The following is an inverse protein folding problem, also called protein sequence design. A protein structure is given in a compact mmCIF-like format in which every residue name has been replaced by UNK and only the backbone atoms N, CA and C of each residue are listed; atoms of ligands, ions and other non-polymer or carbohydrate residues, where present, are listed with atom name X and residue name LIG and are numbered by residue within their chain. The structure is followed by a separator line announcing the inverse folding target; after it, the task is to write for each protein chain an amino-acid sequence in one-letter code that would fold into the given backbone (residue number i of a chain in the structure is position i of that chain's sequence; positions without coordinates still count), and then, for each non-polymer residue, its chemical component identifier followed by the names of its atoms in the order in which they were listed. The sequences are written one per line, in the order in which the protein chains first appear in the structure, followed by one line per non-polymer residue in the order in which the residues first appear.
data_IF_612592564904
#
_entry.id   IF_612592564904
#
_cell.length_a   1.000
_cell.length_b   1.000
_cell.length_c   1.000
_cell.angle_alpha   90.00
_cell.angle_beta   90.00
_cell.angle_gamma   90.00
#
_symmetry.space_group_name_H-M   'P 1'
#
loop_
_entity.id
_entity.type
_entity.pdbx_description
1 polymer ?
#
# COMPACT_ATOMS: atom_id res chain seq x y z
N UNK A 1 4.63 -11.53 22.92
CA UNK A 1 4.43 -12.87 22.73
C UNK A 1 4.04 -12.72 21.46
N UNK A 2 4.64 -13.44 21.26
CA UNK A 2 4.64 -14.04 19.59
C UNK A 2 3.72 -15.39 19.13
N UNK A 3 3.02 -15.27 18.17
CA UNK A 3 2.35 -16.55 17.69
C UNK A 3 3.53 -17.15 16.38
N UNK A 4 3.80 -18.13 16.17
CA UNK A 4 5.10 -18.35 15.07
C UNK A 4 4.88 -18.40 13.97
N UNK A 5 3.60 -18.22 13.32
CA UNK A 5 3.31 -17.65 11.97
C UNK A 5 3.96 -16.28 11.87
N UNK A 6 4.46 -15.42 12.79
CA UNK A 6 4.26 -13.82 12.39
C UNK A 6 6.14 -14.15 13.12
N UNK A 7 6.71 -14.07 12.37
CA UNK A 7 8.11 -13.40 12.43
C UNK A 7 8.33 -12.59 10.93
N UNK A 8 8.30 -11.47 11.62
CA UNK A 8 8.79 -10.25 10.52
C UNK A 8 8.77 -9.30 11.01
N UNK A 9 10.28 -8.58 10.95
CA UNK A 9 10.43 -6.97 11.50
C UNK A 9 9.74 -6.37 9.92
N UNK A 10 9.27 -4.98 10.53
CA UNK A 10 8.69 -4.04 10.04
C UNK A 10 9.40 -2.97 9.97
N UNK A 11 9.63 -2.37 9.39
CA UNK A 11 10.25 -0.98 9.02
C UNK A 11 9.75 0.22 8.64
N UNK A 12 9.29 1.28 9.14
CA UNK A 12 8.91 2.72 8.52
C UNK A 12 8.92 2.85 7.05
N UNK A 13 8.33 2.38 5.64
CA UNK A 13 9.26 3.14 4.68
C UNK A 13 7.91 4.33 4.33
N UNK A 14 8.50 5.85 4.25
CA UNK A 14 7.26 6.48 3.68
C UNK A 14 7.60 7.07 2.33
N UNK A 15 6.56 6.09 1.12
CA UNK A 15 6.50 6.23 -0.60
C UNK A 15 5.11 5.89 -0.86
N UNK A 16 4.85 5.92 -1.81
CA UNK A 16 3.04 6.05 -2.34
C UNK A 16 3.13 4.82 -3.91
N UNK A 17 2.25 3.68 -4.17
CA UNK A 17 2.06 2.83 -5.28
C UNK A 17 1.82 1.06 -5.19
N UNK A 18 0.93 0.73 -3.45
CA UNK A 18 0.68 -0.39 -2.96
C UNK A 18 0.74 -1.31 -3.97
N UNK A 19 1.09 -2.50 -3.45
CA UNK A 19 0.85 -4.23 -3.68
C UNK A 19 0.77 -4.97 -2.01
N UNK A 20 0.02 -5.51 -1.88
CA UNK A 20 -0.13 -6.59 -1.13
C UNK A 20 0.23 -7.87 -1.02
N UNK A 21 1.07 -8.25 0.48
CA UNK A 21 1.66 -9.84 0.37
C UNK A 21 0.63 -10.58 1.44
N UNK A 22 -0.28 -11.25 0.59
CA UNK A 22 -1.46 -12.33 1.11
C UNK A 22 -0.93 -13.56 1.75
N UNK A 23 -0.24 -13.48 2.84
CA UNK A 23 -0.27 -15.06 3.42
C UNK A 23 -1.49 -15.74 3.58
N UNK A 24 -1.62 -16.73 2.66
CA UNK A 24 -2.64 -17.43 2.58
C UNK A 24 -2.35 -19.21 3.25
N UNK A 25 -2.37 -19.49 4.16
CA UNK A 25 -2.04 -21.22 4.69
C UNK A 25 -3.77 -21.60 3.95
N UNK A 26 -2.83 -22.69 3.13
CA UNK A 26 -3.91 -23.53 2.10
C UNK A 26 -4.12 -24.66 3.00
N UNK A 27 -5.12 -24.40 4.11
CA UNK A 27 -6.24 -25.63 4.14
C UNK A 27 -6.29 -26.75 2.55
N UNK A 28 -5.88 -27.66 2.43
CA UNK A 28 -6.33 -28.18 1.73
C UNK A 28 -7.59 -29.30 1.96
N UNK A 29 -8.93 -29.41 1.33
CA UNK A 29 -9.58 -30.66 1.63
C UNK A 29 -8.89 -31.79 1.40
N UNK A 30 -9.08 -33.10 2.84
CA UNK A 30 -9.45 -34.33 2.51
C UNK A 30 -10.04 -34.90 1.79
N UNK A 31 -9.82 -36.46 1.29
CA UNK A 31 -10.92 -36.81 -0.14
C UNK A 31 -12.41 -37.44 -0.39
N UNK A 32 -12.78 -37.56 -1.09
CA UNK A 32 -13.81 -37.92 -1.38
C UNK A 32 -14.29 -39.20 -1.05
N UNK A 33 -15.42 -39.17 0.23
CA UNK A 33 -15.92 -40.66 -0.03
C UNK A 33 -16.75 -40.97 -1.62
N UNK A 34 -16.18 -42.53 -1.20
CA UNK A 34 -16.93 -43.64 -2.46
C UNK A 34 -18.65 -43.37 -2.61
N UNK A 35 -18.72 -43.13 -3.90
CA UNK A 35 -19.70 -44.15 -4.52
C UNK A 35 -19.80 -44.20 -5.62
N UNK A 36 -20.33 -45.65 -6.43
CA UNK A 36 -19.81 -46.33 -7.30
C UNK A 36 -19.78 -46.13 -8.56
N UNK A 37 -19.56 -46.45 -9.77
CA UNK A 37 -20.21 -46.40 -11.05
C UNK A 37 -18.85 -47.02 -12.43
N UNK A 38 -19.57 -47.67 -13.14
CA UNK A 38 -18.48 -48.05 -14.48
C UNK A 38 -17.54 -47.22 -15.44
N UNK A 39 -17.21 -47.12 -16.08
CA UNK A 39 -16.23 -45.89 -17.23
C UNK A 39 -16.27 -46.14 -18.32
N UNK A 40 -16.85 -44.83 -18.78
CA UNK A 40 -16.29 -44.45 -20.10
C UNK A 40 -14.86 -44.18 -20.40
N UNK A 41 -15.01 -44.61 -21.61
CA UNK A 41 -13.06 -44.45 -22.27
C UNK A 41 -12.89 -43.29 -23.10
N UNK A 42 -12.23 -42.52 -23.07
CA UNK A 42 -11.69 -41.43 -23.72
C UNK A 42 -10.52 -41.01 -23.51
N UNK A 43 -9.30 -41.67 -24.27
CA UNK A 43 -7.65 -41.51 -24.87
C UNK A 43 -7.60 -40.59 -25.57
N UNK A 44 -6.75 -39.35 -25.10
CA UNK A 44 -5.98 -38.34 -26.22
C UNK A 44 -5.44 -37.42 -25.13
N UNK A 45 -4.25 -36.77 -24.71
CA UNK A 45 -3.10 -37.16 -25.90
C UNK A 45 -1.96 -35.77 -25.82
N UNK A 46 -0.73 -35.79 -25.18
CA UNK A 46 -0.03 -34.83 -24.88
C UNK A 46 0.31 -34.29 -26.20
N UNK A 47 0.49 -32.95 -26.14
CA UNK A 47 0.70 -32.10 -27.32
C UNK A 47 1.61 -31.09 -27.20
N UNK A 48 2.94 -31.10 -26.67
CA UNK A 48 3.69 -30.14 -26.77
C UNK A 48 4.04 -29.44 -27.97
N UNK A 49 4.19 -28.41 -28.48
CA UNK A 49 4.28 -27.33 -29.87
C UNK A 49 5.34 -26.50 -29.30
N UNK A 50 7.08 -26.39 -29.40
CA UNK A 50 8.15 -25.60 -29.32
C UNK A 50 8.37 -25.06 -31.00
N UNK A 51 8.11 -24.01 -31.14
CA UNK A 51 8.09 -23.52 -32.41
C UNK A 51 9.33 -22.33 -32.81
N UNK A 52 10.80 -22.83 -32.42
CA UNK A 52 12.09 -21.74 -33.03
C UNK A 52 12.19 -22.17 -34.34
N UNK A 53 12.71 -20.92 -34.90
CA UNK A 53 12.61 -20.69 -36.45
C UNK A 53 13.86 -19.23 -36.21
N UNK A 54 14.79 -19.25 -37.26
CA UNK A 54 16.38 -18.64 -37.31
C UNK A 54 16.42 -17.37 -37.62
N UNK A 55 17.30 -16.34 -36.99
CA UNK A 55 17.86 -15.42 -38.08
C UNK A 55 18.80 -15.86 -39.16
N UNK A 56 18.62 -15.05 -40.47
CA UNK A 56 19.56 -15.30 -41.39
C UNK A 56 20.15 -13.65 -41.83
N UNK A 57 21.30 -13.74 -42.09
CA UNK A 57 21.74 -12.57 -42.96
C UNK A 57 22.70 -12.43 -44.25
N UNK A 58 22.73 -11.80 -45.17
CA UNK A 58 23.19 -11.58 -46.20
C UNK A 58 22.81 -9.83 -46.58
N UNK A 59 23.94 -9.37 -46.99
CA UNK A 59 24.10 -7.83 -47.69
C UNK A 59 24.35 -7.81 -49.22
N UNK A 60 24.15 -7.64 -50.16
CA UNK A 60 24.65 -6.34 -51.28
C UNK A 60 24.37 -5.24 -51.36
N UNK A 61 25.07 -4.56 -52.32
CA UNK A 61 25.49 -3.19 -52.50
C UNK A 61 24.87 -2.51 -53.84
N UNK A 62 24.26 -1.64 -54.14
CA UNK A 62 24.75 -0.33 -54.46
C UNK A 62 24.08 0.68 -55.49
N UNK A 63 24.29 2.30 -54.86
CA UNK A 63 23.87 3.29 -55.95
C UNK A 63 22.03 3.73 -56.27
N UNK A 64 21.83 4.88 -55.87
CA UNK A 64 21.62 5.59 -56.33
C UNK A 64 21.36 7.36 -55.92
N UNK A 65 22.12 7.81 -56.44
CA UNK A 65 22.06 9.35 -56.74
C UNK A 65 21.62 10.10 -55.97
N UNK A 66 22.38 10.83 -54.81
CA UNK A 66 22.74 11.75 -54.77
C UNK A 66 21.95 13.31 -55.37
N UNK A 67 20.70 13.10 -54.74
CA UNK A 67 19.89 14.90 -55.23
C UNK A 67 19.02 15.11 -53.88
N UNK A 68 18.66 14.89 -52.68
CA UNK A 68 17.84 14.73 -51.86
C UNK A 68 18.60 15.65 -50.58
N UNK A 69 19.73 16.14 -50.28
CA UNK A 69 20.16 16.73 -49.28
C UNK A 69 19.89 18.19 -49.36
N UNK A 70 19.73 18.92 -50.55
CA UNK A 70 19.70 20.32 -50.83
C UNK A 70 18.41 20.11 -50.77
N UNK A 71 17.33 20.18 -50.89
CA UNK A 71 16.09 20.44 -50.67
C UNK A 71 15.56 20.52 -49.07
N UNK A 72 16.31 19.47 -48.39
CA UNK A 72 15.67 19.29 -47.07
C UNK A 72 16.62 20.72 -46.42
N UNK A 73 17.87 21.48 -46.70
CA UNK A 73 18.07 22.31 -46.28
C UNK A 73 17.13 23.69 -46.51
N UNK A 74 16.36 23.87 -47.52
CA UNK A 74 15.63 24.69 -48.04
C UNK A 74 14.22 24.64 -47.18
N UNK A 75 13.79 23.36 -46.76
CA UNK A 75 12.41 23.53 -46.08
C UNK A 75 12.72 23.83 -44.56
N UNK A 76 13.81 23.49 -44.39
CA UNK A 76 14.39 24.27 -42.80
C UNK A 76 14.32 25.22 -42.19
N UNK A 77 14.83 26.02 -43.21
CA UNK A 77 14.95 27.96 -43.43
C UNK A 77 13.81 28.59 -43.02
N UNK A 78 12.97 28.19 -44.41
CA UNK A 78 11.21 28.69 -44.45
C UNK A 78 10.65 28.51 -43.49
N UNK A 79 11.02 27.21 -42.48
CA UNK A 79 9.59 26.73 -41.30
C UNK A 79 10.39 27.68 -39.97
N UNK A 80 11.23 28.13 -39.98
CA UNK A 80 11.52 28.92 -39.05
C UNK A 80 11.52 30.46 -39.16
N UNK A 81 11.02 30.82 -39.74
CA UNK A 81 10.64 32.58 -40.14
C UNK A 81 9.21 32.65 -39.97
N UNK A 82 8.33 31.67 -39.35
CA UNK A 82 6.48 32.16 -39.87
C UNK A 82 6.00 31.03 -38.51
N UNK A 83 6.57 31.42 -36.93
CA UNK A 83 6.21 30.95 -36.04
C UNK A 83 6.32 31.53 -34.66
N UNK A 84 6.01 33.17 -34.98
CA UNK A 84 6.63 33.63 -33.77
C UNK A 84 5.25 34.67 -33.58
N UNK A 85 3.53 33.84 -33.14
CA UNK A 85 2.55 34.33 -32.97
C UNK A 85 2.49 34.05 -31.49
N UNK A 86 2.67 35.08 -30.43
CA UNK A 86 2.75 35.42 -29.32
C UNK A 86 1.37 35.06 -28.72
N UNK A 87 0.72 34.23 -28.23
CA UNK A 87 -0.47 33.29 -27.82
C UNK A 87 -0.58 34.37 -26.22
N UNK A 88 -1.08 35.59 -26.88
CA UNK A 88 -1.78 35.76 -25.54
C UNK A 88 -3.09 35.85 -24.46
N UNK A 89 -2.94 35.11 -23.92
CA UNK A 89 -4.06 34.05 -22.77
C UNK A 89 -4.33 35.35 -22.09
N UNK A 90 -5.66 35.68 -22.61
CA UNK A 90 -6.55 36.46 -21.81
C UNK A 90 -7.30 35.17 -20.85
N UNK A 91 -7.56 35.66 -19.33
CA UNK A 91 -8.09 34.68 -18.41
C UNK A 91 -9.12 35.69 -18.49
N UNK A 92 -10.46 35.14 -18.57
CA UNK A 92 -11.68 36.03 -19.08
C UNK A 92 -12.38 35.90 -17.76
N UNK A 93 -12.07 36.93 -16.55
CA UNK A 93 -12.82 36.26 -15.30
C UNK A 93 -14.57 36.26 -15.28
N UNK A 94 -14.97 35.46 -14.77
CA UNK A 94 -16.69 35.37 -15.30
C UNK A 94 -17.26 36.13 -14.16
N UNK A 95 -17.97 37.46 -14.70
CA UNK A 95 -19.02 38.18 -14.08
C UNK A 95 -19.63 37.79 -13.07
N UNK A 96 -19.68 37.94 -11.95
CA UNK A 96 -20.61 37.28 -10.17
C UNK A 96 -22.23 38.12 -10.98
N UNK A 97 -23.01 37.57 -11.27
CA UNK A 97 -24.04 38.02 -11.32
C UNK A 97 -25.01 38.07 -10.13
N UNK A 98 -25.45 39.07 -9.79
CA UNK A 98 -26.00 39.91 -8.59
C UNK A 98 -27.61 40.09 -8.70
N UNK A 99 -28.33 39.60 -8.01
CA UNK A 99 -29.53 39.90 -7.26
C UNK A 99 -30.78 40.06 -8.32
N UNK A 100 -31.78 39.36 -7.28
CA UNK A 100 -33.33 39.37 -7.34
C UNK A 100 -33.88 38.06 -8.40
N UNK A 101 -34.97 37.49 -7.94
CA UNK A 101 -35.20 36.77 -6.95
C UNK A 101 -36.56 35.95 -7.15
N UNK A 102 -36.18 35.37 -6.20
CA UNK A 102 -37.55 33.55 -5.87
C UNK A 102 -37.25 32.55 -4.69
N UNK A 103 -37.70 32.98 -4.17
CA UNK A 103 -37.86 31.48 -2.71
C UNK A 103 -37.70 30.33 -3.22
N UNK A 104 -36.93 29.82 -3.21
CA UNK A 104 -36.86 28.09 -2.72
C UNK A 104 -35.75 27.94 -1.69
N UNK A 105 -36.27 27.39 -0.17
CA UNK A 105 -35.73 26.92 0.73
C UNK A 105 -34.58 25.91 0.35
N UNK A 106 -33.26 26.73 -0.01
CA UNK A 106 -32.07 25.84 -0.10
C UNK A 106 -31.42 26.03 1.54
N UNK A 107 -31.15 24.39 1.80
CA UNK A 107 -30.68 23.91 3.21
C UNK A 107 -29.30 24.31 3.02
N UNK A 108 -28.39 25.41 3.23
CA UNK A 108 -26.90 25.65 3.36
C UNK A 108 -26.76 24.53 4.69
N UNK A 109 -26.27 23.27 4.68
CA UNK A 109 -25.27 22.42 5.04
C UNK A 109 -24.20 22.95 4.63
N UNK A 110 -23.78 24.01 5.31
CA UNK A 110 -22.17 24.73 4.67
C UNK A 110 -21.99 23.31 6.21
N UNK A 111 -20.99 22.63 5.80
CA UNK A 111 -20.31 21.34 6.32
C UNK A 111 -19.37 22.43 7.64
N UNK A 112 -19.89 22.65 9.01
CA UNK A 112 -19.38 23.53 9.94
C UNK A 112 -18.49 22.33 9.95
N UNK A 113 -17.38 23.19 9.88
CA UNK A 113 -15.71 22.43 10.59
C UNK A 113 -15.95 22.18 11.99
N UNK A 114 -16.34 21.07 12.24
CA UNK A 114 -16.80 20.68 13.83
C UNK A 114 -14.86 20.72 14.49
N UNK A 115 -15.07 22.19 14.78
CA UNK A 115 -13.93 22.45 16.18
C UNK A 115 -13.80 21.03 17.12
N UNK A 116 -12.76 20.54 16.71
CA UNK A 116 -12.39 19.75 17.88
C UNK A 116 -11.27 19.82 19.12
N UNK A 117 -11.25 20.70 19.72
CA UNK A 117 -10.84 21.41 21.12
C UNK A 117 -10.09 20.48 21.71
N UNK A 118 -8.31 20.91 20.95
CA UNK A 118 -7.06 19.98 21.49
C UNK A 118 -6.90 20.10 22.59
N UNK A 119 -7.61 20.50 23.30
CA UNK A 119 -7.42 21.05 25.15
C UNK A 119 -7.28 19.18 25.83
N UNK A 120 -6.87 18.49 25.58
CA UNK A 120 -6.70 16.76 25.86
C UNK A 120 -5.18 16.15 26.21
N UNK A 121 -4.99 15.11 26.29
CA UNK A 121 -3.79 14.54 26.11
C UNK A 121 -3.74 13.05 26.14
N UNK A 122 -2.77 12.49 24.74
CA UNK A 122 -2.47 11.10 24.90
C UNK A 122 -1.96 10.43 25.78
N UNK A 123 -1.77 11.06 26.76
CA UNK A 123 -1.26 10.26 28.12
C UNK A 123 -1.97 8.86 28.33
N UNK A 124 -1.19 7.61 28.51
CA UNK A 124 -1.51 6.12 28.05
C UNK A 124 -2.65 5.75 27.17
N UNK A 125 -2.73 6.76 25.85
CA UNK A 125 -3.81 6.34 25.00
C UNK A 125 -3.23 6.71 23.54
N UNK A 126 -1.75 6.70 23.36
CA UNK A 126 -1.47 6.66 22.14
C UNK A 126 -1.58 5.13 21.43
N UNK A 127 -2.60 5.36 19.87
CA UNK A 127 -2.54 4.72 18.81
C UNK A 127 -3.72 3.53 19.44
N UNK A 128 -4.92 3.90 20.77
CA UNK A 128 -5.97 3.43 21.10
C UNK A 128 -6.86 3.01 19.72
N UNK A 129 -7.46 1.90 20.01
CA UNK A 129 -8.12 1.56 19.23
C UNK A 129 -9.52 1.59 19.01
N UNK A 130 -9.88 2.59 20.28
CA UNK A 130 -11.72 2.92 20.00
C UNK A 130 -11.92 4.54 19.42
N UNK A 131 -11.85 4.89 18.16
CA UNK A 131 -12.26 5.59 18.16
C UNK A 131 -13.14 6.58 18.95
N UNK A 132 -12.89 7.98 18.94
CA UNK A 132 -13.71 8.99 20.21
C UNK A 132 -14.44 9.42 18.96
N UNK A 133 -15.38 10.03 19.19
CA UNK A 133 -16.57 11.37 18.30
C UNK A 133 -15.90 12.35 18.85
N UNK A 134 -16.08 13.55 18.03
CA UNK A 134 -16.25 15.03 18.52
C UNK A 134 -16.76 14.98 19.77
N UNK A 135 -16.81 16.17 20.53
CA UNK A 135 -15.47 16.98 20.82
C UNK A 135 -14.09 16.51 21.57
N UNK A 136 -14.18 15.03 21.25
CA UNK A 136 -12.98 14.68 22.31
C UNK A 136 -11.94 14.68 21.00
N UNK A 137 -10.70 15.06 21.56
CA UNK A 137 -9.66 14.58 20.92
C UNK A 137 -8.88 13.31 20.74
N UNK A 138 -8.64 12.88 19.72
CA UNK A 138 -8.43 11.73 19.64
C UNK A 138 -6.71 11.44 19.49
N UNK A 139 -6.32 10.49 19.90
CA UNK A 139 -4.88 9.38 19.87
C UNK A 139 -4.90 8.44 18.87
N UNK A 140 -5.71 8.09 18.31
CA UNK A 140 -5.64 6.63 17.22
C UNK A 140 -4.50 6.60 16.12
N UNK A 141 -4.50 6.24 15.20
CA UNK A 141 -3.38 6.30 14.16
C UNK A 141 -4.00 6.96 12.78
N UNK A 142 -5.35 7.78 12.55
CA UNK A 142 -6.03 8.69 11.91
C UNK A 142 -5.83 9.93 12.46
N UNK A 143 -5.81 10.11 13.68
CA UNK A 143 -6.00 11.53 14.51
C UNK A 143 -5.61 12.81 13.40
N UNK A 144 -4.43 12.29 12.80
CA UNK A 144 -3.58 13.50 12.01
C UNK A 144 -4.19 13.45 10.78
N UNK A 145 -4.95 12.60 9.82
CA UNK A 145 -5.76 12.22 8.67
C UNK A 145 -6.86 13.62 9.09
N UNK A 146 -7.53 13.46 10.25
CA UNK A 146 -8.83 14.54 10.69
C UNK A 146 -8.19 15.55 10.95
N UNK A 147 -7.11 15.70 11.76
CA UNK A 147 -6.94 16.62 12.16
C UNK A 147 -7.24 17.63 13.80
N UNK A 148 -7.69 16.11 13.93
CA UNK A 148 -8.11 15.59 15.66
C UNK A 148 -7.68 15.15 16.86
N UNK A 149 -5.83 15.47 16.35
CA UNK A 149 -4.85 14.68 17.68
C UNK A 149 -5.13 15.63 18.79
N UNK A 150 -5.00 14.76 20.02
CA UNK A 150 -4.50 15.80 21.38
C UNK A 150 -2.91 16.68 20.90
N UNK A 151 -2.83 17.58 21.32
CA UNK A 151 -1.91 18.83 21.60
C UNK A 151 -0.34 17.87 21.55
N UNK A 152 -0.60 17.33 22.58
CA UNK A 152 0.66 16.00 23.40
C UNK A 152 1.05 15.29 22.20
N UNK A 153 -0.27 14.77 21.71
CA UNK A 153 0.58 13.52 20.06
C UNK A 153 1.59 13.65 19.77
N UNK A 154 2.30 14.07 19.19
CA UNK A 154 3.60 14.12 18.63
C UNK A 154 4.62 13.71 19.58
N UNK A 155 4.70 14.09 20.41
CA UNK A 155 5.58 14.30 21.63
C UNK A 155 5.20 12.78 22.24
N UNK A 156 4.22 12.45 22.64
CA UNK A 156 3.81 11.35 22.97
C UNK A 156 4.59 10.19 23.05
N UNK A 157 3.18 9.74 21.21
CA UNK A 157 3.04 9.15 20.78
C UNK A 157 3.92 8.87 19.32
N UNK A 158 4.56 9.84 18.90
CA UNK A 158 5.64 9.67 17.83
C UNK A 158 7.37 9.89 18.49
N UNK A 159 7.33 9.29 19.43
CA UNK A 159 9.16 9.59 20.11
C UNK A 159 9.86 8.60 19.10
N UNK A 160 11.15 9.39 18.79
CA UNK A 160 12.24 8.84 18.12
C UNK A 160 13.38 8.94 18.73
N UNK A 161 13.59 8.96 20.17
CA UNK A 161 14.96 9.39 21.09
C UNK A 161 15.33 7.84 21.56
N UNK A 162 16.64 7.86 21.26
CA UNK A 162 17.06 6.37 21.49
C UNK A 162 17.24 5.36 19.97
N UNK A 163 16.62 5.67 19.57
CA UNK A 163 16.53 5.22 18.21
C UNK A 163 15.16 3.85 18.00
N UNK A 164 15.57 3.33 16.91
CA UNK A 164 14.61 1.83 16.73
C UNK A 164 14.91 0.71 16.71
N UNK A 165 16.38 0.67 17.57
CA UNK A 165 17.23 -0.91 17.84
C UNK A 165 18.14 -0.81 19.12
N UNK A 166 17.46 -1.73 19.81
CA UNK A 166 18.93 -2.05 20.76
C UNK A 166 20.43 -2.03 20.40
N UNK A 167 21.32 -1.59 21.32
CA UNK A 167 22.64 -1.36 20.99
C UNK A 167 23.65 -2.23 22.13
N UNK A 168 24.56 -2.75 22.34
CA UNK A 168 24.98 -3.42 23.64
C UNK A 168 25.34 -2.88 25.07
N UNK A 169 25.13 -1.35 24.64
CA UNK A 169 24.93 -0.57 25.92
C UNK A 169 23.98 -0.23 26.26
N UNK A 170 22.70 -0.23 25.59
CA UNK A 170 21.23 -0.38 26.24
C UNK A 170 20.46 -1.84 26.70
N UNK A 171 21.50 -3.06 26.74
CA UNK A 171 21.08 -4.21 27.15
C UNK A 171 20.84 -3.99 28.75
N UNK A 172 19.67 -3.95 29.39
CA UNK A 172 19.84 -3.84 30.31
C UNK A 172 19.17 -2.73 31.26
N UNK A 173 19.16 -1.54 29.97
CA UNK A 173 18.78 -0.30 30.40
C UNK A 173 17.59 0.30 31.95
N UNK A 174 18.09 1.29 32.48
CA UNK A 174 17.10 1.61 33.22
C UNK A 174 16.09 2.26 32.63
N UNK A 175 14.98 1.85 32.31
CA UNK A 175 13.72 2.66 31.65
C UNK A 175 13.81 4.18 31.13
N UNK A 176 14.23 4.79 30.34
CA UNK A 176 13.59 5.94 29.81
C UNK A 176 12.40 6.03 29.24
N UNK A 177 11.31 6.70 29.55
CA UNK A 177 10.03 6.75 28.83
C UNK A 177 10.28 7.85 27.18
N UNK A 178 11.07 8.50 27.35
CA UNK A 178 11.48 9.46 26.12
C UNK A 178 11.72 8.41 24.67
N UNK A 179 12.40 6.87 25.19
CA UNK A 179 12.52 6.61 24.24
C UNK A 179 11.48 5.91 23.11
N UNK A 180 11.75 5.82 22.10
CA UNK A 180 11.03 5.21 21.05
C UNK A 180 10.84 3.59 21.37
N UNK A 181 11.56 2.84 21.27
CA UNK A 181 11.38 1.51 22.23
C UNK A 181 12.47 0.93 23.20
N UNK A 182 12.13 0.13 23.99
CA UNK A 182 13.46 0.11 25.05
C UNK A 182 13.77 -1.45 25.13
N UNK A 183 15.04 -1.59 25.76
CA UNK A 183 15.97 -2.70 25.64
C UNK A 183 16.29 -2.69 27.68
N UNK A 184 15.11 -2.07 28.81
CA UNK A 184 15.27 -2.46 29.72
C UNK A 184 14.76 -4.19 29.34
N UNK A 185 14.86 -4.69 31.13
CA UNK A 185 14.10 -6.48 30.96
C UNK A 185 12.87 -6.38 31.40
N UNK A 186 12.17 -5.13 31.55
CA UNK A 186 10.29 -5.05 31.29
C UNK A 186 9.44 -4.85 30.47
N UNK A 187 10.65 -4.78 29.68
CA UNK A 187 9.91 -4.38 27.86
C UNK A 187 9.33 -5.65 27.10
N UNK A 188 9.31 -6.70 27.36
CA UNK A 188 8.55 -8.00 27.03
C UNK A 188 7.43 -8.06 27.72
N UNK A 189 6.82 -7.75 28.74
CA UNK A 189 6.42 -7.88 29.71
C UNK A 189 5.22 -6.57 29.50
N UNK A 190 5.33 -5.52 28.71
CA UNK A 190 5.12 -4.10 28.56
C UNK A 190 4.59 -4.24 27.01
N UNK A 191 5.41 -5.30 26.19
CA UNK A 191 4.84 -5.61 24.67
C UNK A 191 5.82 -4.08 24.20
N UNK A 192 6.82 -3.52 24.37
CA UNK A 192 7.45 -2.47 23.75
C UNK A 192 9.56 -1.86 23.48
N UNK A 193 9.43 -3.59 23.47
CA UNK A 193 11.10 -3.75 23.18
C UNK A 193 11.44 -3.23 21.87
N UNK A 194 12.38 -2.73 21.58
CA UNK A 194 12.96 -2.86 20.14
C UNK A 194 13.12 -3.90 19.36
N UNK A 195 12.76 -4.01 18.40
CA UNK A 195 12.93 -5.34 17.35
C UNK A 195 13.51 -6.45 17.64
N UNK A 196 15.10 -5.78 17.92
CA UNK A 196 16.41 -6.27 17.92
C UNK A 196 16.67 -6.91 19.32
N UNK A 197 15.46 -6.59 20.05
CA UNK A 197 15.97 -6.62 21.46
C UNK A 197 16.59 -8.23 21.79
N UNK A 198 15.78 -9.29 21.66
CA UNK A 198 15.69 -10.45 21.59
C UNK A 198 17.08 -10.95 21.28
N UNK A 199 17.36 -10.72 20.04
CA UNK A 199 18.34 -10.74 19.24
C UNK A 199 19.67 -10.52 19.77
N UNK A 200 19.56 -9.57 20.30
CA UNK A 200 20.86 -8.60 20.65
C UNK A 200 21.25 -8.77 22.21
N UNK A 201 20.13 -8.97 22.85
CA UNK A 201 20.31 -8.76 24.62
C UNK A 201 19.88 -10.01 25.52
N UNK A 202 19.62 -10.83 24.55
CA UNK A 202 19.24 -12.12 25.14
C UNK A 202 20.17 -13.16 24.89
N UNK A 203 20.52 -13.04 23.03
CA UNK A 203 21.21 -14.07 22.76
C UNK A 203 20.42 -14.48 21.48
N UNK A 204 19.32 -14.33 21.52
CA UNK A 204 18.52 -15.05 20.70
C UNK A 204 18.78 -15.03 19.23
N UNK A 205 18.53 -16.27 18.55
CA UNK A 205 18.73 -16.22 16.73
C UNK A 205 17.60 -14.99 15.59
N UNK A 206 18.08 -14.36 14.93
CA UNK A 206 17.36 -13.96 13.77
C UNK A 206 16.49 -14.49 12.79
N UNK A 207 15.11 -14.69 13.02
CA UNK A 207 14.61 -14.94 12.24
C UNK A 207 15.21 -15.51 10.14
N UNK A 208 15.90 -14.53 10.35
CA UNK A 208 16.19 -14.28 8.57
C UNK A 208 17.59 -15.39 8.69
N UNK A 209 18.32 -15.58 9.63
CA UNK A 209 19.50 -17.01 10.00
C UNK A 209 18.44 -18.26 10.52
N UNK A 210 17.45 -18.33 11.15
CA UNK A 210 16.73 -19.40 11.14
C UNK A 210 16.55 -20.27 9.85
N UNK A 211 16.10 -21.30 9.91
CA UNK A 211 16.21 -22.06 8.87
C UNK A 211 14.40 -21.85 8.22
N UNK A 212 14.00 -23.14 7.55
CA UNK A 212 12.85 -22.87 6.63
C UNK A 212 12.08 -24.39 7.32
N UNK A 213 11.21 -23.93 8.16
CA UNK A 213 10.50 -25.13 8.94
C UNK A 213 9.30 -25.17 8.73
N UNK A 214 8.32 -26.20 8.63
CA UNK A 214 6.89 -26.95 7.96
C UNK A 214 5.89 -26.56 8.95
N UNK A 215 5.12 -25.41 9.05
CA UNK A 215 4.23 -24.75 10.25
C UNK A 215 3.00 -25.87 9.55
N UNK A 216 2.72 -26.70 10.38
CA UNK A 216 1.80 -27.85 10.22
C UNK A 216 0.54 -27.65 11.06
N UNK A 217 0.88 -26.69 11.98
CA UNK A 217 -0.16 -26.25 13.05
C UNK A 217 0.08 -24.74 13.82
N UNK A 218 -0.81 -24.04 14.03
CA UNK A 218 -0.53 -22.43 14.41
C UNK A 218 -0.33 -22.56 15.73
N UNK A 219 1.20 -22.50 15.77
CA UNK A 219 1.89 -22.07 17.35
C UNK A 219 1.37 -20.91 18.22
N UNK A 220 0.46 -20.88 18.41
CA UNK A 220 0.10 -18.89 19.25
C UNK A 220 -0.17 -19.24 20.59
N UNK A 221 0.82 -18.54 21.42
CA UNK A 221 0.42 -18.28 23.30
C UNK A 221 -0.94 -18.33 23.60
N UNK A 222 -1.53 -18.53 24.58
CA UNK A 222 -2.74 -18.80 25.24
C UNK A 222 -2.88 -17.33 25.56
N UNK A 223 -4.28 -17.70 25.14
CA UNK A 223 -5.56 -16.84 24.86
C UNK A 223 -6.04 -16.35 23.30
N UNK A 224 -5.23 -16.95 22.20
CA UNK A 224 -5.33 -17.07 21.10
C UNK A 224 -5.78 -17.74 20.12
N UNK A 225 -6.99 -17.55 19.96
CA UNK A 225 -8.49 -18.43 19.45
C UNK A 225 -8.47 -18.93 18.04
N UNK A 226 -7.38 -18.04 17.15
CA UNK A 226 -7.24 -18.61 16.16
C UNK A 226 -5.71 -17.72 15.94
N UNK A 227 -4.97 -18.03 14.89
CA UNK A 227 -3.62 -16.87 13.91
C UNK A 227 -4.45 -15.85 13.98
N UNK A 228 -4.14 -14.82 13.62
CA UNK A 228 -3.95 -13.68 13.53
C UNK A 228 -3.55 -13.46 11.84
N UNK A 229 -4.39 -12.43 11.37
CA UNK A 229 -3.67 -12.13 9.98
C UNK A 229 -3.14 -10.75 10.00
N UNK A 230 -1.75 -10.73 9.33
CA UNK A 230 -1.22 -9.57 8.41
C UNK A 230 -1.00 -9.15 7.44
N UNK A 231 -1.56 -8.42 7.27
CA UNK A 231 -1.68 -7.93 5.56
C UNK A 231 -0.93 -6.87 5.76
N UNK A 232 0.93 -7.03 5.39
CA UNK A 232 1.53 -6.26 4.84
C UNK A 232 1.66 -5.66 3.45
N UNK A 233 1.36 -4.53 3.21
CA UNK A 233 1.35 -4.07 2.05
C UNK A 233 2.12 -2.63 1.46
N UNK A 234 2.60 -3.24 0.63
CA UNK A 234 4.10 -2.81 -0.07
C UNK A 234 4.30 -1.78 -1.51
N UNK A 235 4.04 -0.24 -1.32
CA UNK A 235 4.04 0.83 -1.92
C UNK A 235 5.34 0.35 -3.47
N UNK A 236 4.39 0.29 -4.72
CA UNK A 236 5.10 0.34 -5.94
C UNK A 236 5.94 -1.04 -6.51
N UNK A 237 5.41 -2.49 -5.67
CA UNK A 237 6.30 -3.41 -5.72
C UNK A 237 6.04 -4.45 -7.22
N UNK A 238 6.52 -3.94 -8.15
CA UNK A 238 6.56 -4.96 -9.17
C UNK A 238 7.37 -6.10 -9.24
N UNK A 239 6.22 -7.04 -9.40
CA UNK A 239 6.66 -8.69 -9.36
C UNK A 239 8.18 -8.72 -9.67
N UNK A 240 8.72 -8.57 -11.31
CA UNK A 240 10.09 -8.72 -11.35
C UNK A 240 11.62 -8.06 -10.18
N UNK A 241 11.02 -7.34 -9.18
CA UNK A 241 11.84 -6.83 -8.04
C UNK A 241 12.00 -8.07 -7.23
N UNK A 242 11.17 -9.06 -7.25
CA UNK A 242 11.42 -10.45 -6.14
C UNK A 242 12.52 -10.90 -6.76
N UNK A 243 12.75 -10.58 -8.14
CA UNK A 243 14.06 -11.51 -9.16
C UNK A 243 15.55 -11.10 -8.11
N UNK A 244 15.71 -9.38 -7.16
CA UNK A 244 16.87 -9.31 -7.00
C UNK A 244 17.03 -10.21 -6.28
N UNK A 245 15.92 -11.21 -5.40
CA UNK A 245 16.28 -12.14 -4.72
C UNK A 245 17.04 -11.68 -2.96
N UNK A 246 17.44 -12.67 -2.38
CA UNK A 246 18.39 -12.65 -1.23
C UNK A 246 19.07 -12.03 -0.80
N UNK A 247 20.22 -10.78 -1.77
CA UNK A 247 20.93 -9.80 -1.61
C UNK A 247 20.37 -8.65 -1.66
N UNK A 248 19.27 -8.54 -2.04
CA UNK A 248 18.59 -7.08 -1.82
C UNK A 248 17.09 -6.81 -0.97
N UNK A 249 17.00 -7.89 -1.19
CA UNK A 249 15.63 -7.81 0.31
C UNK A 249 15.73 -9.43 0.77
N UNK A 250 16.50 -9.57 1.56
CA UNK A 250 16.41 -11.03 2.31
C UNK A 250 15.65 -11.37 3.01
N UNK A 251 14.42 -10.94 4.09
CA UNK A 251 13.35 -10.84 4.17
C UNK A 251 12.33 -11.77 3.66
N UNK A 252 12.05 -10.84 2.52
CA UNK A 252 10.97 -11.03 1.59
C UNK A 252 11.40 -12.24 1.25
N UNK A 253 12.69 -12.37 0.36
CA UNK A 253 12.78 -13.45 -0.27
C UNK A 253 12.88 -15.10 0.44
N UNK A 254 13.30 -14.65 1.48
CA UNK A 254 12.37 -15.84 2.98
C UNK A 254 11.04 -16.26 2.83
N UNK A 255 10.33 -15.17 3.11
CA UNK A 255 8.60 -15.26 2.87
C UNK A 255 8.39 -16.06 1.68
N UNK A 256 8.71 -15.64 0.52
CA UNK A 256 8.99 -16.18 -0.73
C UNK A 256 9.18 -17.71 -0.93
N UNK A 257 10.58 -17.79 0.11
CA UNK A 257 11.10 -19.05 -0.46
C UNK A 257 10.52 -20.21 0.64
N UNK A 258 10.22 -20.00 1.88
CA UNK A 258 9.68 -20.70 3.18
C UNK A 258 8.15 -20.93 2.77
N UNK A 259 7.62 -19.56 2.09
CA UNK A 259 6.30 -19.62 2.13
C UNK A 259 5.13 -19.96 0.50
N UNK A 260 3.82 -19.90 0.89
CA UNK A 260 3.33 -19.58 -0.72
C UNK A 260 3.69 -18.54 -1.51
N UNK A 261 3.75 -18.77 -2.57
CA UNK A 261 3.68 -17.26 -3.46
C UNK A 261 3.49 -17.55 -5.50
N UNK A 262 2.71 -16.52 -5.63
CA UNK A 262 2.48 -16.49 -7.28
C UNK A 262 3.96 -15.46 -8.12
N UNK A 263 4.24 -16.37 -8.97
CA UNK A 263 4.76 -15.52 -10.04
C UNK A 263 4.90 -14.09 -10.06
N UNK A 264 3.58 -13.26 -9.80
CA UNK A 264 3.00 -11.84 -9.95
C UNK A 264 1.09 -12.43 -9.24
N UNK A 265 0.83 -11.29 -9.54
CA UNK A 265 -0.61 -10.94 -8.81
C UNK A 265 -0.85 -9.85 -10.27
N UNK A 266 -2.27 -10.40 -10.60
CA UNK A 266 -2.56 -9.11 -11.77
C UNK A 266 -3.40 -7.79 -10.91
N UNK A 267 -3.02 -6.78 -10.71
CA UNK A 267 -3.79 -5.83 -10.53
C UNK A 267 -5.42 -5.60 -11.43
N UNK A 268 -6.18 -5.19 -10.57
CA UNK A 268 -7.37 -4.38 -11.21
C UNK A 268 -7.12 -3.08 -12.47
N UNK A 269 -8.41 -3.10 -13.32
CA UNK A 269 -7.79 -1.33 -14.39
C UNK A 269 -8.84 -0.32 -13.74
N UNK A 270 -8.08 0.99 -13.64
CA UNK A 270 -7.18 1.65 -13.25
C UNK A 270 -5.58 0.92 -12.45
N UNK A 271 -4.59 0.54 -12.92
CA UNK A 271 -3.27 -0.34 -12.03
C UNK A 271 -2.92 1.26 -11.28
N UNK A 272 -3.89 1.44 -10.32
CA UNK A 272 -3.39 2.48 -9.62
C UNK A 272 -3.74 2.25 -7.67
N UNK A 273 -3.12 3.07 -6.83
CA UNK A 273 -3.05 2.74 -5.87
C UNK A 273 -4.23 2.34 -4.62
N UNK A 274 -5.26 3.09 -4.85
CA UNK A 274 -7.30 3.51 -4.25
C UNK A 274 -7.88 2.92 -5.14
N UNK A 275 -7.74 2.72 -5.87
CA UNK A 275 -8.73 1.44 -6.80
C UNK A 275 -8.13 0.11 -6.17
N UNK A 276 -6.78 -0.64 -6.71
CA UNK A 276 -6.43 -1.29 -6.18
C UNK A 276 -6.51 -1.83 -4.65
N UNK A 277 -5.80 -1.23 -3.73
CA UNK A 277 -6.12 -1.28 -2.14
C UNK A 277 -7.61 -1.84 -1.75
N UNK A 278 -8.47 -0.69 -2.51
CA UNK A 278 -10.07 -0.65 -2.05
C UNK A 278 -10.53 -1.95 -2.85
N UNK A 279 -10.04 -2.73 -3.84
CA UNK A 279 -10.47 -3.73 -4.57
C UNK A 279 -9.78 -5.01 -3.60
N UNK A 280 -9.01 -4.65 -3.24
CA UNK A 280 -8.14 -5.72 -2.06
C UNK A 280 -9.19 -6.29 -0.79
N UNK A 281 -9.50 -4.77 -0.64
CA UNK A 281 -10.01 -4.94 0.92
C UNK A 281 -12.00 -5.62 0.26
N UNK A 282 -12.11 -5.36 -0.22
CA UNK A 282 -13.84 -5.48 -0.67
C UNK A 282 -13.84 -6.55 -1.96
N UNK A 283 -13.05 -7.13 -2.53
CA UNK A 283 -13.05 -8.33 -3.64
C UNK A 283 -13.67 -7.90 -4.80
N UNK A 284 -14.15 -6.70 -4.45
CA UNK A 284 -15.06 -5.87 -5.72
C UNK A 284 -14.15 -5.23 -6.93
N UNK A 285 -14.81 -5.30 -8.46
CA UNK A 285 -14.22 -4.34 -8.74
C UNK A 285 -14.26 -2.90 -9.04
N UNK A 286 -13.52 -2.02 -8.98
CA UNK A 286 -13.61 -0.25 -9.23
C UNK A 286 -15.34 0.46 -9.43
N UNK A 287 -15.77 -0.51 -10.91
CA UNK A 287 -16.94 0.09 -11.03
C UNK A 287 -18.48 -0.38 -9.94
N UNK A 288 -17.95 -1.36 -8.74
CA UNK A 288 -18.96 -1.52 -8.03
C UNK A 288 -18.57 -0.94 -6.81
N UNK A 289 -17.58 -0.80 -6.51
CA UNK A 289 -17.22 -0.31 -5.23
C UNK A 289 -16.74 1.25 -4.90
N UNK A 290 -16.96 2.17 -6.42
CA UNK A 290 -17.05 3.28 -6.55
C UNK A 290 -15.53 4.32 -6.81
N UNK A 291 -14.59 3.49 -6.15
CA UNK A 291 -13.48 4.24 -6.56
C UNK A 291 -12.37 3.51 -7.71
N UNK A 292 -13.13 4.52 -8.44
CA UNK A 292 -12.54 4.13 -10.13
C UNK A 292 -10.88 4.94 -11.13
N UNK A 293 -10.54 5.55 -9.42
CA UNK A 293 -9.36 6.46 -10.10
C UNK A 293 -8.80 7.16 -8.45
N UNK A 294 -7.40 7.16 -8.82
CA UNK A 294 -6.96 8.08 -7.24
C UNK A 294 -7.38 9.17 -7.77
N UNK A 295 -7.87 9.91 -8.98
CA UNK A 295 -8.83 11.19 -8.98
C UNK A 295 -10.00 10.92 -9.88
N UNK A 296 -11.05 11.95 -9.81
CA UNK A 296 -12.40 11.54 -10.52
C UNK A 296 -13.48 12.41 -9.83
N UNK A 297 -14.38 12.87 -10.71
CA UNK A 297 -15.61 13.53 -10.34
C UNK A 297 -16.45 12.93 -10.84
N UNK A 298 -17.50 12.93 -9.72
CA UNK A 298 -18.91 12.65 -9.90
C UNK A 298 -19.95 13.85 -10.10
N UNK A 299 -20.62 13.65 -11.00
CA UNK A 299 -21.38 14.57 -11.59
C UNK A 299 -22.98 14.72 -10.61
N UNK A 300 -23.56 13.58 -9.63
CA UNK A 300 -24.25 13.51 -8.85
C UNK A 300 -23.61 14.43 -7.46
N UNK A 301 -23.02 14.15 -6.68
CA UNK A 301 -22.32 14.84 -6.16
C UNK A 301 -21.65 16.34 -6.40
N UNK A 302 -21.46 16.88 -7.87
CA UNK A 302 -20.80 17.82 -8.30
C UNK A 302 -19.53 18.04 -7.44
N UNK A 303 -18.61 16.95 -7.31
CA UNK A 303 -17.74 17.23 -6.23
C UNK A 303 -16.88 16.26 -7.04
N UNK A 304 -14.85 16.88 -6.51
CA UNK A 304 -14.06 16.17 -7.29
C UNK A 304 -13.12 15.24 -6.01
N UNK A 305 -12.98 14.04 -6.03
CA UNK A 305 -12.60 13.52 -5.48
C UNK A 305 -10.94 12.96 -5.76
N UNK A 306 -9.63 13.99 -4.57
CA UNK A 306 -8.44 13.48 -5.08
C UNK A 306 -7.60 12.84 -3.90
N UNK A 307 -6.68 12.31 -4.13
CA UNK A 307 -5.72 11.50 -3.02
C UNK A 307 -5.15 12.85 -1.63
N UNK A 308 -5.50 14.06 -2.15
CA UNK A 308 -4.88 15.46 -1.45
C UNK A 308 -5.81 15.94 -0.82
N UNK A 309 -7.04 15.86 -1.28
CA UNK A 309 -7.96 16.50 -0.44
C UNK A 309 -8.74 15.84 0.49
N UNK A 310 -9.70 16.71 1.34
CA UNK A 310 -10.12 16.38 2.21
C UNK A 310 -11.80 15.39 1.81
N UNK A 311 -12.15 15.81 1.01
CA UNK A 311 -13.17 14.85 0.07
C UNK A 311 -13.18 13.45 -0.08
N UNK A 312 -11.73 12.76 -0.21
CA UNK A 312 -11.88 11.62 0.19
C UNK A 312 -12.11 10.75 1.79
N UNK A 313 -11.89 11.39 3.08
CA UNK A 313 -12.52 11.01 3.86
C UNK A 313 -14.03 11.17 3.82
N UNK A 314 -15.00 11.54 2.76
CA UNK A 314 -16.44 11.72 3.24
C UNK A 314 -16.90 10.46 2.82
N UNK A 315 -17.50 9.49 3.04
CA UNK A 315 -17.77 8.19 3.34
C UNK A 315 -18.35 8.21 1.73
N UNK A 316 -19.65 8.83 1.49
CA UNK A 316 -20.04 8.79 0.08
C UNK A 316 -19.18 8.22 -0.97
N UNK A 317 -17.58 8.21 -0.79
CA UNK A 317 -17.35 7.76 -1.98
C UNK A 317 -16.87 5.80 -2.07
N UNK A 318 -17.23 5.63 -0.97
CA UNK A 318 -16.83 4.51 -0.74
C UNK A 318 -17.72 3.14 -0.48
N UNK A 319 -18.00 2.25 -1.59
CA UNK A 319 -19.23 1.65 -1.86
C UNK A 319 -18.37 -0.07 -1.14
N UNK A 320 -19.46 -0.73 -1.46
CA UNK A 320 -19.36 -2.61 -0.86
C UNK A 320 -18.88 -2.55 0.70
N UNK A 321 -18.24 -3.75 1.15
CA UNK A 321 -18.04 -3.91 2.57
C UNK A 321 -16.65 -4.45 2.65
N UNK A 322 -15.75 -3.67 2.84
CA UNK A 322 -14.12 -3.63 3.57
C UNK A 322 -14.29 -4.40 4.81
#
# INVERSE_FOLDING_TARGET
MECSVIKTSIKRLYSTEVVSVTITQRLLPLPPVLLNGPPLRWSLGFGVSISHSPTYSTGLRSDRQRNMLLHKLFVWILSVLCGADVCLGFVYDRPKRSGEDGTLARTESRSASQYVPTSGSCRNRCFELVELEPPNCRCDNLCKTYNSCCSDFDQLCLRTEGGYECSKDRCGETRNEQHACHCSDDCLARGDCCTNYKTLCKGDSSWLHDECEEIKTPECPAGFVRPPLIMLSVDGFRASYVKRGNTVIPNIDKLRTCGTHAPYMRPVYPSKTFPNLYSLATGLYPESHGIVGNSMYDPVFDATFTLRSREKLNHRWWGGQP
#
